data_IF_013657481892
#
_entry.id   IF_013657481892
#
_cell.length_a   1.000
_cell.length_b   1.000
_cell.length_c   1.000
_cell.angle_alpha   90.00
_cell.angle_beta   90.00
_cell.angle_gamma   90.00
#
_symmetry.space_group_name_H-M   'P 1'
#
loop_
_entity.id
_entity.type
_entity.pdbx_description
1 polymer ?
#
# COMPACT_ATOMS: atom_id res chain seq x y z
N UNK A 1 27.63 -12.40 14.89
CA UNK A 1 26.22 -12.63 14.42
C UNK A 1 26.54 -11.62 12.97
N UNK A 2 26.15 -12.22 11.68
CA UNK A 2 26.13 -11.42 11.01
C UNK A 2 24.97 -10.51 10.74
N UNK A 3 25.11 -9.44 10.03
CA UNK A 3 24.21 -8.25 10.30
C UNK A 3 22.61 -8.49 9.67
N UNK A 4 22.94 -9.33 8.10
CA UNK A 4 21.63 -9.78 8.43
C UNK A 4 20.97 -10.94 9.06
N UNK A 5 21.41 -11.30 10.28
CA UNK A 5 20.88 -12.51 10.69
C UNK A 5 20.22 -11.65 12.04
N UNK A 6 21.15 -10.96 12.73
CA UNK A 6 20.15 -9.33 13.56
C UNK A 6 19.24 -9.02 13.23
N UNK A 7 19.37 -8.39 12.00
CA UNK A 7 17.95 -7.65 10.90
C UNK A 7 16.78 -8.81 10.55
N UNK A 8 17.32 -9.66 10.48
CA UNK A 8 16.04 -10.77 10.54
C UNK A 8 15.43 -11.10 11.88
N UNK A 9 15.83 -11.42 13.19
CA UNK A 9 15.60 -11.08 14.35
C UNK A 9 14.75 -10.44 14.43
N UNK A 10 15.65 -9.15 14.19
CA UNK A 10 14.38 -7.76 14.93
C UNK A 10 13.51 -7.73 13.93
N UNK A 11 13.59 -8.18 12.50
CA UNK A 11 11.76 -8.08 11.59
C UNK A 11 11.11 -8.90 12.39
N UNK A 12 11.60 -10.17 13.07
CA UNK A 12 10.34 -11.04 13.43
C UNK A 12 10.02 -10.97 14.82
N UNK A 13 11.03 -9.93 15.71
CA UNK A 13 10.79 -9.85 16.66
C UNK A 13 9.53 -8.74 16.85
N UNK A 14 9.44 -7.85 15.67
CA UNK A 14 8.57 -6.98 15.54
C UNK A 14 7.20 -7.21 14.61
N UNK A 15 7.31 -8.10 14.25
CA UNK A 15 6.38 -9.08 13.96
C UNK A 15 5.16 -9.54 14.86
N UNK A 16 6.13 -10.43 15.43
CA UNK A 16 5.75 -10.83 16.56
C UNK A 16 4.66 -9.98 17.83
N UNK A 17 5.45 -9.30 17.97
CA UNK A 17 4.95 -8.11 18.99
C UNK A 17 3.81 -6.95 18.11
N UNK A 18 3.85 -7.33 16.65
CA UNK A 18 2.41 -6.74 16.17
C UNK A 18 0.98 -7.60 16.29
N UNK A 19 1.38 -8.43 15.82
CA UNK A 19 0.64 -9.95 16.31
C UNK A 19 0.26 -10.03 17.40
N UNK A 20 0.89 -9.85 18.61
CA UNK A 20 0.00 -9.90 19.99
C UNK A 20 -0.20 -8.50 20.21
N UNK A 21 -0.11 -7.94 20.10
CA UNK A 21 -0.34 -6.45 20.26
C UNK A 21 -1.85 -6.14 19.57
N UNK A 22 -1.95 -6.71 18.09
CA UNK A 22 -3.18 -6.68 17.47
C UNK A 22 -4.01 -7.30 18.41
N UNK A 23 -3.97 -8.73 18.33
CA UNK A 23 -4.57 -9.28 19.39
C UNK A 23 -5.81 -9.03 20.57
N UNK A 24 -4.50 -8.55 21.31
CA UNK A 24 -5.00 -7.80 22.73
C UNK A 24 -6.38 -6.36 22.61
N UNK A 25 -5.61 -5.77 21.42
CA UNK A 25 -6.02 -4.62 21.26
C UNK A 25 -7.36 -5.02 20.94
N UNK A 26 -7.74 -5.92 19.95
CA UNK A 26 -8.83 -6.03 19.19
C UNK A 26 -9.83 -6.99 20.23
N UNK A 27 -9.26 -7.57 21.71
CA UNK A 27 -10.13 -8.29 22.26
C UNK A 27 -10.33 -7.02 23.58
N UNK A 28 -9.60 -6.27 23.40
CA UNK A 28 -10.11 -4.47 24.81
C UNK A 28 -11.38 -4.02 23.56
N UNK A 29 -11.25 -3.93 22.59
CA UNK A 29 -12.11 -2.82 22.16
C UNK A 29 -13.62 -3.40 22.17
N UNK A 30 -14.22 -2.06 22.40
CA UNK A 30 -15.72 -2.54 22.94
C UNK A 30 -16.66 -2.97 22.15
N UNK A 31 -17.35 -3.65 22.58
CA UNK A 31 -18.25 -4.37 21.44
C UNK A 31 -18.14 -5.74 21.43
N UNK A 32 -18.85 -6.45 21.06
CA UNK A 32 -19.68 -7.77 20.97
C UNK A 32 -19.20 -8.34 19.37
N UNK A 33 -18.21 -9.12 18.76
CA UNK A 33 -17.94 -9.42 17.94
C UNK A 33 -19.53 -10.23 16.34
N UNK A 34 -20.71 -10.63 18.05
CA UNK A 34 -21.76 -11.23 17.58
C UNK A 34 -22.68 -9.93 17.40
N UNK A 35 -22.57 -8.77 17.48
CA UNK A 35 -23.80 -8.26 17.96
C UNK A 35 -24.42 -7.64 16.51
N UNK A 36 -23.45 -8.09 15.54
CA UNK A 36 -23.88 -7.04 14.18
C UNK A 36 -24.64 -8.66 13.24
N UNK A 37 -24.59 -9.98 14.03
CA UNK A 37 -24.60 -11.30 13.39
C UNK A 37 -26.31 -11.23 13.06
N UNK A 38 -26.92 -10.29 14.84
CA UNK A 38 -28.45 -10.45 14.46
C UNK A 38 -28.85 -8.94 14.42
N UNK A 39 -28.37 -8.35 13.65
CA UNK A 39 -29.32 -6.77 13.08
C UNK A 39 -30.67 -7.62 12.36
N UNK A 40 -30.37 -8.46 10.80
CA UNK A 40 -30.92 -8.81 10.63
C UNK A 40 -32.15 -9.62 10.97
N UNK A 41 -31.91 -10.62 12.08
CA UNK A 41 -32.47 -11.68 12.98
C UNK A 41 -32.09 -11.81 13.90
N UNK A 42 -32.90 -11.69 15.04
CA UNK A 42 -32.74 -11.55 16.70
C UNK A 42 -32.04 -13.01 17.00
N UNK A 43 -30.97 -12.89 17.69
CA UNK A 43 -30.61 -14.66 17.82
C UNK A 43 -30.92 -14.59 19.21
N UNK A 44 -31.70 -16.39 19.57
CA UNK A 44 -32.40 -16.62 20.74
C UNK A 44 -30.97 -16.21 21.67
N UNK A 45 -30.90 -16.16 22.93
CA UNK A 45 -29.84 -16.37 23.56
C UNK A 45 -28.87 -17.30 24.06
N UNK A 46 -29.97 -18.94 23.71
CA UNK A 46 -29.18 -19.79 23.54
C UNK A 46 -28.42 -19.93 22.34
N UNK A 47 -28.78 -19.47 21.21
CA UNK A 47 -28.01 -19.39 20.05
C UNK A 47 -26.79 -18.55 20.21
N UNK A 48 -26.93 -17.43 20.29
CA UNK A 48 -25.67 -16.80 21.09
C UNK A 48 -24.59 -17.40 22.00
N UNK A 49 -25.47 -18.08 23.26
CA UNK A 49 -24.28 -18.54 23.98
C UNK A 49 -23.53 -19.75 22.71
N UNK A 50 -24.40 -20.18 22.34
CA UNK A 50 -23.33 -21.62 21.83
C UNK A 50 -22.48 -20.95 20.52
N UNK A 51 -22.70 -19.35 19.67
CA UNK A 51 -21.92 -19.02 19.07
C UNK A 51 -20.85 -18.51 19.99
N UNK A 52 -21.10 -18.04 20.96
CA UNK A 52 -19.78 -17.48 21.55
C UNK A 52 -19.05 -18.65 22.12
N UNK A 53 -19.13 -19.92 22.55
CA UNK A 53 -18.63 -21.05 23.02
C UNK A 53 -17.84 -21.74 21.71
N UNK A 54 -18.75 -21.55 20.49
CA UNK A 54 -18.19 -21.71 19.30
C UNK A 54 -16.92 -21.36 18.77
N UNK A 55 -16.98 -19.80 18.81
CA UNK A 55 -15.62 -18.89 18.86
C UNK A 55 -14.42 -18.61 20.29
N UNK A 56 -15.02 -19.45 21.19
CA UNK A 56 -13.98 -19.68 22.19
C UNK A 56 -14.27 -18.40 22.77
N UNK A 57 -15.46 -17.13 22.65
CA UNK A 57 -15.24 -16.37 23.15
C UNK A 57 -15.46 -16.11 25.28
N UNK A 58 -16.24 -17.15 25.21
CA UNK A 58 -16.09 -17.08 26.81
C UNK A 58 -14.58 -17.63 27.18
N UNK A 59 -13.87 -17.66 26.92
CA UNK A 59 -12.57 -18.85 27.43
C UNK A 59 -11.78 -17.39 28.27
N UNK A 60 -11.02 -17.32 28.96
CA UNK A 60 -9.76 -17.03 29.39
C UNK A 60 -9.01 -16.23 28.01
N UNK A 61 -8.41 -14.77 28.69
CA UNK A 61 -7.81 -14.41 27.43
C UNK A 61 -6.81 -15.39 26.86
N UNK A 62 -5.54 -15.62 27.83
CA UNK A 62 -4.50 -16.24 27.16
C UNK A 62 -4.58 -18.03 26.71
N UNK A 63 -5.99 -18.45 26.75
CA UNK A 63 -6.63 -19.45 26.10
C UNK A 63 -7.12 -19.01 24.83
N UNK A 64 -7.61 -18.04 24.87
CA UNK A 64 -7.91 -17.27 23.37
C UNK A 64 -7.12 -17.25 22.57
N UNK A 65 -5.72 -17.01 22.80
CA UNK A 65 -4.70 -16.22 22.74
C UNK A 65 -3.65 -17.90 22.16
N UNK A 66 -3.39 -18.48 22.63
CA UNK A 66 -3.07 -20.27 22.39
C UNK A 66 -4.17 -20.35 21.05
N UNK A 67 -5.46 -20.22 21.22
CA UNK A 67 -6.11 -21.09 20.22
C UNK A 67 -5.98 -20.40 19.06
N UNK A 68 -5.86 -18.94 18.81
CA UNK A 68 -5.32 -17.94 17.83
C UNK A 68 -3.74 -18.14 16.72
N UNK A 69 -3.14 -18.46 17.93
CA UNK A 69 -1.27 -18.40 17.61
C UNK A 69 -1.26 -19.58 16.65
N UNK A 70 -1.51 -20.70 17.34
CA UNK A 70 -1.36 -22.09 16.94
C UNK A 70 -2.09 -22.48 15.63
N UNK A 71 -3.55 -21.71 14.67
CA UNK A 71 -3.27 -21.87 13.75
C UNK A 71 -2.87 -21.27 13.12
N UNK A 72 -2.57 -19.95 13.24
CA UNK A 72 -1.43 -18.88 12.36
C UNK A 72 -0.14 -19.63 12.09
N UNK A 73 0.40 -19.99 13.30
CA UNK A 73 1.79 -20.45 13.01
C UNK A 73 1.77 -22.15 11.33
N UNK A 74 0.72 -21.78 11.12
CA UNK A 74 0.64 -23.30 10.02
C UNK A 74 0.41 -22.77 8.78
N UNK A 75 -0.11 -20.99 9.02
CA UNK A 75 -0.45 -20.26 7.60
C UNK A 75 -2.17 -20.04 7.91
N UNK A 76 -2.82 -20.59 8.99
CA UNK A 76 -4.64 -20.26 9.10
C UNK A 76 -4.80 -19.32 9.36
N UNK A 77 -5.58 -18.30 8.84
CA UNK A 77 -6.21 -17.22 9.60
C UNK A 77 -7.26 -17.70 9.95
N UNK A 78 -7.85 -18.32 10.17
CA UNK A 78 -9.43 -18.88 10.64
C UNK A 78 -10.45 -18.87 9.70
N UNK A 79 -11.45 -18.37 10.36
CA UNK A 79 -12.82 -18.38 9.01
C UNK A 79 -13.44 -17.24 9.50
N UNK A 80 -14.47 -16.45 8.71
CA UNK A 80 -14.97 -14.98 8.94
C UNK A 80 -16.30 -15.34 9.84
N UNK A 81 -16.30 -14.61 10.74
CA UNK A 81 -17.67 -14.52 11.51
C UNK A 81 -18.75 -14.20 10.66
N UNK A 82 -18.62 -13.31 9.62
CA UNK A 82 -19.88 -12.82 8.35
C UNK A 82 -20.25 -13.81 7.80
N UNK A 83 -19.11 -14.65 7.18
CA UNK A 83 -19.17 -15.62 6.00
C UNK A 83 -18.49 -16.99 6.47
N UNK A 84 -19.46 -17.48 7.34
CA UNK A 84 -18.97 -18.95 8.05
C UNK A 84 -18.49 -20.06 7.30
N UNK A 85 -19.06 -19.70 6.14
CA UNK A 85 -18.62 -21.26 4.27
C UNK A 85 -16.97 -20.31 4.04
N UNK A 86 -16.36 -19.46 4.45
CA UNK A 86 -15.56 -18.85 3.83
C UNK A 86 -14.17 -18.52 4.94
N UNK A 87 -12.83 -19.26 4.20
CA UNK A 87 -11.70 -19.23 5.39
C UNK A 87 -11.18 -17.65 4.95
N UNK A 88 -10.56 -16.94 5.75
CA UNK A 88 -10.17 -15.71 5.66
C UNK A 88 -8.70 -15.74 4.73
N UNK A 89 -8.22 -16.22 4.67
CA UNK A 89 -7.04 -16.70 4.00
C UNK A 89 -7.95 -16.69 2.20
N UNK A 90 -8.97 -17.32 1.88
CA UNK A 90 -9.49 -16.84 0.66
C UNK A 90 -9.98 -15.85 0.32
N UNK A 91 -10.65 -15.13 1.26
CA UNK A 91 -10.93 -13.82 1.59
C UNK A 91 -9.60 -12.91 0.73
N UNK A 92 -8.86 -13.17 1.64
CA UNK A 92 -7.45 -12.15 1.42
C UNK A 92 -7.38 -12.71 0.27
N UNK A 93 -6.77 -13.64 -0.74
CA UNK A 93 -6.43 -14.48 -1.74
C UNK A 93 -7.34 -13.60 -2.77
N UNK A 94 -8.66 -13.39 -2.77
CA UNK A 94 -9.18 -12.87 -3.75
C UNK A 94 -9.34 -11.74 -3.71
N UNK A 95 -8.83 -10.76 -3.22
CA UNK A 95 -8.78 -9.65 -3.07
C UNK A 95 -7.54 -8.83 -2.99
N UNK A 96 -6.48 -9.42 -2.92
CA UNK A 96 -5.25 -9.57 -2.88
C UNK A 96 -4.47 -9.01 -3.95
N UNK A 97 -4.98 -9.34 -5.43
CA UNK A 97 -4.71 -9.12 -6.57
C UNK A 97 -5.25 -7.63 -6.92
N UNK A 98 -6.05 -7.36 -6.66
CA UNK A 98 -7.05 -5.93 -7.36
C UNK A 98 -6.22 -4.80 -6.72
N UNK A 99 -5.94 -5.06 -5.27
CA UNK A 99 -4.78 -4.41 -4.15
C UNK A 99 -3.09 -4.19 -4.83
N UNK A 100 -2.87 -5.02 -5.50
CA UNK A 100 -1.33 -5.03 -6.15
C UNK A 100 -1.80 -4.73 -7.66
N UNK A 101 -2.80 -4.73 -8.23
CA UNK A 101 -2.81 -4.31 -9.63
C UNK A 101 -2.62 -2.49 -9.44
N UNK A 102 -3.68 -1.85 -7.80
CA UNK A 102 -3.76 -0.71 -8.45
C UNK A 102 -2.18 0.13 -7.35
N UNK A 103 -2.22 -1.03 -6.16
CA UNK A 103 -0.82 -0.44 -5.85
C UNK A 103 0.43 -0.54 -6.92
N UNK A 104 0.75 -1.63 -7.17
CA UNK A 104 1.87 -1.52 -8.69
C UNK A 104 2.08 -0.69 -9.61
N UNK A 105 0.66 -0.35 -10.08
CA UNK A 105 0.64 0.79 -10.96
C UNK A 105 0.76 1.72 -10.16
N UNK A 106 0.27 2.33 -9.23
CA UNK A 106 0.54 3.86 -7.96
C UNK A 106 2.03 3.54 -8.25
N UNK A 107 2.53 2.31 -7.81
CA UNK A 107 4.46 2.79 -8.11
C UNK A 107 4.87 3.24 -8.51
N UNK A 108 4.33 2.42 -10.02
CA UNK A 108 5.49 1.94 -11.24
C UNK A 108 5.24 3.89 -11.78
N UNK A 109 4.29 4.36 -11.77
CA UNK A 109 4.09 6.05 -11.81
C UNK A 109 4.92 7.05 -10.82
N UNK A 110 4.54 6.56 -9.48
CA UNK A 110 5.83 7.36 -8.82
C UNK A 110 7.32 7.28 -9.03
N UNK A 111 7.63 5.84 -9.18
CA UNK A 111 8.67 6.22 -9.44
C UNK A 111 9.21 6.21 -10.70
N UNK A 112 8.58 6.04 -12.29
CA UNK A 112 9.13 6.54 -13.36
C UNK A 112 8.29 7.86 -13.24
N UNK A 113 7.13 8.91 -13.37
CA UNK A 113 7.14 9.96 -13.30
C UNK A 113 8.00 11.08 -12.02
N UNK A 114 7.32 10.31 -11.23
CA UNK A 114 8.23 11.31 -10.08
C UNK A 114 9.51 11.13 -9.57
N UNK A 115 10.38 10.39 -10.24
CA UNK A 115 11.71 10.65 -10.09
C UNK A 115 12.14 11.33 -11.29
N UNK A 116 11.65 11.60 -12.71
CA UNK A 116 11.89 11.89 -13.83
C UNK A 116 11.73 13.54 -13.49
N UNK A 117 10.33 13.76 -12.82
CA UNK A 117 9.52 15.31 -12.53
C UNK A 117 10.91 15.59 -11.62
N UNK A 118 10.95 15.06 -10.44
CA UNK A 118 12.10 15.43 -9.63
C UNK A 118 13.50 16.25 -9.88
N UNK A 119 14.08 15.11 -10.79
CA UNK A 119 15.34 15.53 -11.51
C UNK A 119 15.18 17.05 -12.59
N UNK A 120 14.34 16.75 -13.37
CA UNK A 120 13.96 17.46 -14.20
C UNK A 120 13.85 19.00 -13.49
N UNK A 121 13.09 18.96 -12.45
CA UNK A 121 12.84 20.18 -11.07
C UNK A 121 14.20 20.90 -10.51
N UNK A 122 15.27 19.99 -10.41
CA UNK A 122 16.30 20.17 -10.01
C UNK A 122 17.69 20.93 -10.82
N UNK A 123 17.40 20.33 -12.56
CA UNK A 123 18.06 20.93 -13.27
C UNK A 123 17.10 22.66 -13.57
N UNK A 124 16.31 22.47 -13.39
CA UNK A 124 15.64 24.23 -13.49
C UNK A 124 15.50 24.90 -12.16
N UNK A 125 16.58 24.73 -11.00
CA UNK A 125 16.61 25.20 -9.54
C UNK A 125 16.26 26.65 -9.58
N UNK A 126 15.38 27.11 -9.03
CA UNK A 126 15.11 28.87 -9.25
C UNK A 126 14.73 29.30 -10.06
N UNK A 127 13.59 28.66 -11.14
CA UNK A 127 13.29 29.09 -11.98
C UNK A 127 11.56 29.12 -11.88
N UNK A 128 10.97 29.85 -12.98
CA UNK A 128 9.30 29.87 -12.28
C UNK A 128 8.71 28.60 -12.38
N UNK A 129 9.03 27.71 -13.60
CA UNK A 129 8.85 26.53 -13.43
C UNK A 129 8.90 25.44 -12.15
N UNK A 130 10.18 25.60 -11.06
CA UNK A 130 10.46 24.80 -10.20
C UNK A 130 9.39 25.51 -8.81
N UNK A 131 9.20 26.37 -9.24
CA UNK A 131 8.61 27.08 -8.30
C UNK A 131 6.81 26.37 -8.33
N UNK A 132 6.43 26.82 -9.12
CA UNK A 132 5.29 26.17 -10.05
C UNK A 132 4.67 24.59 -9.75
N UNK A 133 6.05 23.86 -10.11
CA UNK A 133 6.04 22.30 -9.73
C UNK A 133 5.86 22.47 -8.89
N UNK A 134 6.54 23.18 -7.60
CA UNK A 134 6.26 22.57 -6.39
C UNK A 134 5.35 22.72 -5.51
N UNK A 135 4.72 24.08 -5.95
CA UNK A 135 3.32 24.86 -5.70
C UNK A 135 1.90 23.81 -5.93
N UNK A 136 1.97 22.95 -7.21
CA UNK A 136 1.35 21.96 -7.43
C UNK A 136 1.11 20.81 -6.72
N UNK A 137 2.59 20.30 -6.68
CA UNK A 137 2.88 18.99 -6.02
C UNK A 137 2.65 19.21 -4.84
N UNK A 138 2.33 20.34 -3.69
CA UNK A 138 1.75 20.67 -2.37
C UNK A 138 0.76 20.58 -2.42
N UNK A 139 -0.31 21.70 -3.43
CA UNK A 139 -1.40 21.13 -3.33
C UNK A 139 -2.04 20.36 -3.40
N UNK A 140 -1.39 18.89 -4.40
CA UNK A 140 -1.78 17.85 -4.15
C UNK A 140 -1.52 16.98 -3.12
N UNK A 141 -0.64 17.03 -2.70
CA UNK A 141 0.00 16.29 -0.87
C UNK A 141 -1.28 16.94 -0.24
N UNK A 142 -1.55 18.19 -0.01
CA UNK A 142 -2.29 18.48 0.80
C UNK A 142 -4.08 18.16 0.61
N UNK A 143 -4.15 17.78 -0.30
CA UNK A 143 -5.35 17.61 -0.99
C UNK A 143 -5.78 16.01 -0.29
N UNK A 144 -7.19 16.07 0.60
CA UNK A 144 -7.82 14.59 0.74
C UNK A 144 -7.74 13.45 -0.45
N UNK A 145 -7.50 12.61 -0.46
CA UNK A 145 -7.53 11.48 -1.43
C UNK A 145 -9.12 11.04 -1.76
N UNK A 146 -9.79 11.19 -1.06
CA UNK A 146 -11.49 11.07 -1.10
C UNK A 146 -11.57 11.92 -2.04
N UNK A 147 -11.57 13.23 -1.47
CA UNK A 147 -11.73 14.15 -2.20
C UNK A 147 -11.32 14.52 -3.86
N UNK A 148 -10.28 14.47 -4.12
CA UNK A 148 -9.36 14.17 -4.79
C UNK A 148 -10.10 13.15 -6.21
N UNK A 149 -10.37 11.92 -5.39
CA UNK A 149 -10.96 10.98 -6.01
C UNK A 149 -12.50 11.08 -6.45
N UNK A 150 -13.16 11.48 -5.63
CA UNK A 150 -14.84 12.53 -5.72
C UNK A 150 -14.31 13.04 -6.92
N UNK A 151 -13.39 14.23 -7.37
CA UNK A 151 -13.29 15.30 -8.04
C UNK A 151 -13.19 14.75 -9.53
N UNK A 152 -12.07 13.88 -9.63
CA UNK A 152 -11.90 13.40 -10.24
C UNK A 152 -13.06 11.79 -11.36
N UNK A 153 -13.67 11.53 -10.39
CA UNK A 153 -15.11 10.67 -11.09
C UNK A 153 -15.81 11.96 -11.31
N UNK A 154 -16.38 12.63 -10.69
CA UNK A 154 -17.33 13.85 -11.45
C UNK A 154 -16.76 14.68 -12.43
N UNK A 155 -15.31 15.36 -12.78
CA UNK A 155 -15.05 15.63 -13.81
C UNK A 155 -14.57 14.70 -15.50
N UNK A 156 -14.49 13.42 -15.11
CA UNK A 156 -14.22 12.33 -16.11
C UNK A 156 -15.01 11.19 -16.22
N UNK A 157 -16.02 11.34 -15.12
CA UNK A 157 -16.59 10.04 -15.60
C UNK A 157 -18.11 10.95 -14.91
N UNK A 158 -18.71 11.97 -14.82
CA UNK A 158 -20.06 12.31 -14.54
C UNK A 158 -20.29 13.29 -15.65
N UNK A 159 -18.92 14.06 -15.97
CA UNK A 159 -19.28 15.29 -16.56
C UNK A 159 -18.65 15.25 -17.78
N UNK A 160 -17.51 14.66 -18.29
CA UNK A 160 -16.99 14.23 -19.90
C UNK A 160 -17.21 12.78 -20.00
N UNK A 161 -18.29 11.96 -19.56
CA UNK A 161 -18.27 10.58 -19.78
C UNK A 161 -17.12 9.81 -20.39
N UNK A 162 -16.00 10.33 -20.21
CA UNK A 162 -14.79 9.70 -21.06
C UNK A 162 -14.25 8.64 -20.04
N UNK A 163 -14.64 8.00 -18.73
CA UNK A 163 -13.53 7.06 -18.22
C UNK A 163 -15.12 6.79 -17.16
N UNK A 164 -14.65 5.28 -16.39
CA UNK A 164 -15.83 4.52 -15.81
C UNK A 164 -15.53 5.10 -14.52
N UNK A 165 -16.53 5.24 -13.54
CA UNK A 165 -16.44 6.13 -11.97
C UNK A 165 -15.94 4.48 -11.15
N UNK A 166 -16.38 3.67 -11.30
CA UNK A 166 -16.58 2.90 -9.95
C UNK A 166 -16.11 1.24 -10.80
N UNK A 167 -15.64 0.68 -9.85
CA UNK A 167 -15.41 -1.45 -10.51
C UNK A 167 -14.17 -1.92 -10.60
N UNK A 168 -13.76 -2.79 -10.69
CA UNK A 168 -12.17 -2.78 -11.63
C UNK A 168 -12.45 -3.37 -12.70
N UNK A 169 -13.44 -3.98 -13.20
CA UNK A 169 -14.55 -4.45 -14.23
C UNK A 169 -15.95 -3.75 -14.99
N UNK A 170 -16.67 -3.86 -15.99
CA UNK A 170 -17.84 -3.57 -16.26
C UNK A 170 -18.65 -4.62 -15.97
N UNK A 171 -19.65 -4.53 -15.19
CA UNK A 171 -20.91 -5.55 -14.28
C UNK A 171 -20.94 -6.39 -16.34
N UNK A 172 -21.60 -5.06 -16.98
CA UNK A 172 -22.17 -6.37 -18.74
C UNK A 172 -20.96 -6.61 -19.01
N UNK A 173 -19.94 -6.54 -18.80
CA UNK A 173 -18.78 -7.11 -19.83
C UNK A 173 -19.00 -8.77 -19.54
N UNK A 174 -19.38 -9.23 -20.58
CA UNK A 174 -19.23 -10.71 -21.17
C UNK A 174 -18.37 -11.56 -20.71
N UNK A 175 -18.60 -12.82 -19.45
CA UNK A 175 -18.37 -13.78 -19.85
C UNK A 175 -17.31 -14.15 -20.77
N UNK A 176 -17.59 -14.49 -21.87
CA UNK A 176 -16.95 -15.07 -23.31
C UNK A 176 -15.88 -13.86 -23.92
N UNK A 177 -15.80 -12.48 -23.19
CA UNK A 177 -15.38 -11.73 -23.59
C UNK A 177 -13.46 -12.06 -23.54
N UNK A 178 -13.29 -11.72 -24.77
CA UNK A 178 -11.45 -11.88 -25.40
C UNK A 178 -10.68 -11.23 -24.15
N UNK A 179 -9.56 -11.91 -24.24
CA UNK A 179 -8.75 -11.58 -23.23
C UNK A 179 -8.41 -9.67 -23.55
N UNK A 180 -7.70 -9.49 -24.73
CA UNK A 180 -8.14 -8.51 -24.70
C UNK A 180 -9.33 -7.34 -24.29
N UNK A 181 -9.79 -7.45 -24.80
CA UNK A 181 -11.20 -6.68 -23.78
C UNK A 181 -11.18 -6.57 -22.15
N UNK A 182 -10.82 -7.83 -21.87
CA UNK A 182 -10.98 -7.56 -20.55
C UNK A 182 -9.54 -6.89 -19.87
N UNK A 183 -8.50 -6.56 -20.69
CA UNK A 183 -7.45 -5.96 -20.25
C UNK A 183 -7.93 -4.89 -20.64
N UNK A 184 -8.42 -4.34 -21.71
CA UNK A 184 -8.65 -3.04 -21.98
C UNK A 184 -9.92 -2.27 -20.71
N UNK A 185 -10.59 -2.50 -20.38
CA UNK A 185 -11.78 -2.79 -19.74
C UNK A 185 -10.98 -2.75 -18.18
N UNK A 186 -10.24 -3.35 -17.57
CA UNK A 186 -9.39 -3.03 -16.54
C UNK A 186 -8.74 -1.68 -16.66
N UNK A 187 -7.74 -1.67 -17.77
CA UNK A 187 -6.75 -0.50 -17.94
C UNK A 187 -7.94 0.96 -17.46
N UNK A 188 -9.39 1.06 -18.41
CA UNK A 188 -10.33 1.84 -17.89
C UNK A 188 -10.54 2.06 -16.79
N UNK A 189 -11.08 1.08 -15.84
CA UNK A 189 -11.24 1.31 -14.63
C UNK A 189 -10.14 1.29 -14.08
N UNK A 190 -8.82 1.04 -13.92
CA UNK A 190 -7.72 1.76 -13.34
C UNK A 190 -7.03 3.07 -13.41
N UNK A 191 -7.33 4.07 -14.45
CA UNK A 191 -7.17 5.39 -14.74
C UNK A 191 -7.29 6.11 -12.79
N UNK A 192 -8.60 6.18 -12.98
CA UNK A 192 -8.93 7.47 -12.10
C UNK A 192 -8.29 6.82 -10.54
N UNK A 193 -8.74 5.66 -10.11
CA UNK A 193 -8.25 5.30 -8.84
C UNK A 193 -6.68 5.34 -8.95
N UNK A 194 -5.74 5.04 -10.09
CA UNK A 194 -4.43 4.96 -10.03
C UNK A 194 -4.05 6.59 -10.52
N UNK A 195 -4.96 7.30 -10.87
CA UNK A 195 -3.94 9.10 -11.03
C UNK A 195 -4.56 9.69 -9.87
N UNK A 196 -6.00 9.10 -8.70
CA UNK A 196 -5.88 9.66 -7.19
C UNK A 196 -5.07 9.12 -7.01
N UNK A 197 -4.45 8.43 -6.37
CA UNK A 197 -2.99 8.03 -5.36
C UNK A 197 -2.41 8.43 -5.58
N UNK A 198 -2.00 8.39 -6.91
CA UNK A 198 -0.86 8.65 -7.61
C UNK A 198 0.04 10.39 -7.58
N UNK A 199 -1.16 11.23 -7.61
CA UNK A 199 -1.48 12.40 -7.89
C UNK A 199 -1.13 13.21 -6.43
N UNK A 200 -1.53 12.41 -5.48
CA UNK A 200 -1.19 12.53 -4.14
C UNK A 200 0.27 12.25 -3.37
N UNK A 201 0.41 11.44 -3.86
CA UNK A 201 1.60 10.57 -3.51
C UNK A 201 2.84 10.97 -4.34
N UNK A 202 2.71 11.35 -5.53
CA UNK A 202 3.78 11.54 -6.34
C UNK A 202 4.77 12.51 -5.63
N UNK A 203 3.95 13.77 -5.12
CA UNK A 203 5.00 15.23 -4.83
C UNK A 203 5.97 14.54 -3.59
N UNK A 204 6.07 13.52 -2.61
CA UNK A 204 6.75 12.62 -1.55
C UNK A 204 8.28 12.36 -2.95
N UNK A 205 7.93 11.80 -4.05
CA UNK A 205 9.14 11.13 -4.63
C UNK A 205 9.89 12.28 -5.38
N UNK A 206 8.88 13.57 -6.11
CA UNK A 206 9.64 14.30 -6.94
C UNK A 206 10.58 15.07 -5.71
N UNK A 207 10.00 15.40 -4.58
CA UNK A 207 10.75 16.36 -3.67
C UNK A 207 12.37 15.37 -2.92
N UNK A 208 11.64 14.04 -3.13
CA UNK A 208 13.32 13.60 -2.38
C UNK A 208 14.08 13.09 -3.59
N UNK A 209 13.87 13.06 -4.90
CA UNK A 209 14.39 12.97 -5.90
C UNK A 209 14.90 14.18 -6.49
N UNK A 210 14.02 15.40 -6.03
CA UNK A 210 14.93 17.05 -6.32
C UNK A 210 16.05 16.91 -5.12
N UNK A 211 16.12 16.72 -4.26
CA UNK A 211 16.96 16.84 -3.19
C UNK A 211 18.35 15.98 -3.41
N UNK A 212 17.84 14.67 -3.95
CA UNK A 212 18.76 14.33 -3.95
C UNK A 212 19.59 14.26 -5.62
N UNK A 213 18.92 14.76 -6.07
CA UNK A 213 19.71 15.34 -7.46
C UNK A 213 20.96 16.62 -7.50
N UNK A 214 20.08 17.61 -6.21
CA UNK A 214 20.85 18.57 -5.72
C UNK A 214 22.22 18.47 -4.85
N UNK A 215 22.11 17.87 -3.80
CA UNK A 215 22.98 16.77 -3.71
C UNK A 215 24.43 16.17 -4.29
N UNK A 216 23.80 15.55 -4.97
CA UNK A 216 24.98 14.80 -5.84
C UNK A 216 25.39 15.82 -7.31
N UNK A 217 24.87 16.93 -7.80
CA UNK A 217 25.36 17.92 -8.51
C UNK A 217 26.40 18.87 -8.01
N UNK A 218 26.41 18.32 -6.91
CA UNK A 218 27.71 19.61 -5.81
C UNK A 218 29.27 18.84 -6.01
N UNK A 219 29.01 17.50 -5.96
CA UNK A 219 29.72 16.79 -6.16
C UNK A 219 31.22 16.69 -6.77
N UNK A 220 32.06 16.58 -6.25
CA UNK A 220 33.45 16.95 -7.19
C UNK A 220 33.63 15.90 -8.24
N UNK A 221 33.35 14.55 -8.40
CA UNK A 221 32.82 13.88 -9.66
C UNK A 221 32.28 14.61 -11.02
N UNK A 222 31.10 15.11 -10.35
CA UNK A 222 30.30 15.99 -11.26
C UNK A 222 31.67 16.85 -12.07
N UNK A 223 31.75 17.86 -11.51
CA UNK A 223 32.77 18.79 -11.48
C UNK A 223 34.06 18.56 -12.56
N UNK A 224 34.44 17.26 -12.42
CA UNK A 224 35.71 16.37 -12.96
C UNK A 224 34.77 16.25 -14.56
N UNK A 225 33.53 15.73 -14.67
CA UNK A 225 33.22 15.18 -15.84
C UNK A 225 32.68 16.41 -16.47
N UNK A 226 32.37 17.75 -16.06
CA UNK A 226 32.18 18.81 -16.83
C UNK A 226 33.92 19.39 -17.57
N UNK A 227 34.83 19.30 -16.59
CA UNK A 227 36.29 19.51 -17.06
C UNK A 227 36.96 18.47 -18.34
N UNK A 228 36.43 17.38 -18.34
CA UNK A 228 36.65 16.61 -19.27
C UNK A 228 35.65 16.89 -20.30
N UNK A 229 34.83 18.30 -20.89
CA UNK A 229 34.40 18.32 -21.65
C UNK A 229 32.99 17.49 -21.90
N UNK A 230 32.52 17.20 -21.12
CA UNK A 230 31.32 15.98 -21.47
C UNK A 230 30.09 17.24 -21.69
N UNK A 231 28.81 16.52 -22.39
CA UNK A 231 27.59 17.70 -22.65
C UNK A 231 26.40 17.59 -21.34
N UNK A 232 26.12 18.64 -20.96
CA UNK A 232 25.47 18.89 -19.52
C UNK A 232 23.91 17.75 -19.58
N UNK A 233 23.68 17.15 -21.17
CA UNK A 233 22.80 16.30 -20.82
C UNK A 233 23.42 15.11 -20.73
N UNK A 234 24.16 14.65 -20.56
CA UNK A 234 25.28 13.44 -20.49
C UNK A 234 25.58 13.45 -18.83
N UNK A 235 26.43 14.95 -18.35
CA UNK A 235 26.06 14.89 -16.85
C UNK A 235 24.86 14.38 -16.21
N UNK A 236 23.80 15.53 -16.45
CA UNK A 236 22.85 15.36 -16.26
C UNK A 236 22.30 13.79 -15.66
N UNK A 237 21.76 13.12 -17.27
CA UNK A 237 21.33 11.90 -16.83
C UNK A 237 21.88 10.67 -16.56
N UNK A 238 23.46 10.70 -17.55
CA UNK A 238 24.16 9.41 -17.28
C UNK A 238 24.92 9.49 -15.74
N UNK A 239 25.43 10.91 -15.53
CA UNK A 239 26.27 10.44 -13.83
C UNK A 239 25.40 11.44 -12.84
N UNK A 240 24.91 12.26 -13.07
CA UNK A 240 24.01 12.36 -11.66
C UNK A 240 22.84 11.74 -11.48
N UNK A 241 21.61 11.59 -12.51
CA UNK A 241 20.31 10.92 -12.15
C UNK A 241 20.92 9.49 -11.55
N UNK A 242 21.57 8.94 -12.46
CA UNK A 242 21.89 7.36 -12.24
C UNK A 242 22.66 7.08 -10.62
N UNK A 243 23.44 8.41 -9.76
CA UNK A 243 23.71 8.29 -8.44
C UNK A 243 22.88 8.83 -7.54
N UNK A 244 21.77 9.55 -7.73
CA UNK A 244 20.89 10.12 -7.15
C UNK A 244 19.44 9.51 -7.29
N UNK A 245 19.19 8.23 -7.98
CA UNK A 245 18.32 7.57 -8.09
C UNK A 245 18.17 6.16 -6.92
N UNK A 246 19.35 6.19 -6.38
CA UNK A 246 19.64 5.17 -5.51
C UNK A 246 19.08 5.85 -4.23
N UNK A 247 19.00 6.91 -3.93
CA UNK A 247 18.13 6.99 -2.64
C UNK A 247 16.75 7.22 -2.88
N UNK A 248 16.73 7.24 -3.95
CA UNK A 248 15.12 7.35 -3.97
C UNK A 248 14.63 5.69 -4.03
N UNK A 249 15.52 4.72 -4.36
CA UNK A 249 15.09 3.64 -4.43
C UNK A 249 15.22 2.96 -3.05
N UNK A 250 15.57 3.44 -2.70
CA UNK A 250 15.80 3.13 -0.95
C UNK A 250 14.46 3.17 -0.39
N UNK A 251 13.77 4.23 -0.55
CA UNK A 251 12.79 4.70 0.04
C UNK A 251 11.35 3.71 -0.69
N UNK A 252 12.15 3.19 -1.74
CA UNK A 252 10.79 2.41 -2.56
C UNK A 252 10.16 1.12 -1.37
N UNK A 253 11.40 0.55 -0.36
CA UNK A 253 10.87 -0.36 0.28
C UNK A 253 9.63 -0.02 1.42
N UNK A 254 9.87 1.19 1.89
CA UNK A 254 8.63 1.95 2.79
C UNK A 254 7.25 2.22 2.19
N UNK A 255 7.66 2.20 0.63
CA UNK A 255 6.18 1.94 -0.02
C UNK A 255 5.03 0.95 -0.28
N UNK A 256 6.32 -0.12 -0.07
CA UNK A 256 5.50 -1.36 -0.35
C UNK A 256 4.80 -1.89 0.70
N UNK A 257 4.71 -1.16 2.25
CA UNK A 257 3.44 -2.01 3.18
C UNK A 257 2.03 -1.00 2.62
N UNK A 258 2.36 0.70 1.73
CA UNK A 258 1.32 1.35 1.35
C UNK A 258 0.50 0.13 0.03
N UNK A 259 1.18 -0.03 -0.57
CA UNK A 259 0.47 -1.07 -1.70
C UNK A 259 -0.47 -2.22 -0.96
N UNK A 260 0.11 -2.93 -0.03
CA UNK A 260 -1.03 -3.98 0.49
C UNK A 260 -1.78 -3.21 2.22
N UNK A 261 -1.48 -2.54 2.34
CA UNK A 261 -2.22 -1.21 2.98
C UNK A 261 -3.53 -1.25 2.46
N UNK A 262 -3.77 -1.02 1.11
CA UNK A 262 -4.31 -0.24 0.09
C UNK A 262 -4.53 0.96 0.72
N UNK A 263 -5.27 1.80 -0.21
CA UNK A 263 -6.15 3.48 0.19
C UNK A 263 -7.70 2.81 0.40
N UNK A 264 -7.61 2.40 1.50
CA UNK A 264 -9.40 2.04 2.20
C UNK A 264 -10.33 3.00 1.30
N UNK A 265 -10.21 4.70 1.16
CA UNK A 265 -10.74 5.70 0.81
C UNK A 265 -10.93 5.51 -0.52
N UNK A 266 -9.31 5.25 -1.70
CA UNK A 266 -9.96 5.53 -2.46
C UNK A 266 -10.47 3.89 -3.44
N UNK A 267 -9.97 2.78 -2.36
CA UNK A 267 -11.01 1.64 -2.68
C UNK A 267 -12.51 1.77 -2.80
N UNK A 268 -12.40 2.46 -1.65
CA UNK A 268 -14.10 3.12 -0.99
C UNK A 268 -15.37 3.51 -2.52
N UNK A 269 -14.28 4.56 -2.53
CA UNK A 269 -14.42 5.73 -3.66
C UNK A 269 -15.40 5.25 -4.95
N UNK A 270 -14.06 4.03 -5.30
CA UNK A 270 -13.93 4.10 -6.80
C UNK A 270 -15.18 2.15 -6.70
N UNK A 271 -15.26 1.74 -5.85
CA UNK A 271 -15.57 0.41 -5.19
C UNK A 271 -14.76 -0.49 -5.52
N UNK A 272 -13.52 -0.41 -5.71
CA UNK A 272 -12.41 -1.47 -6.43
C UNK A 272 -12.18 -2.68 -5.26
N UNK A 273 -12.41 -3.71 -5.48
CA UNK A 273 -12.47 -4.98 -5.17
C UNK A 273 -10.95 -5.29 -4.08
N UNK A 274 -10.39 -4.73 -3.43
CA UNK A 274 -9.47 -4.61 -2.49
C UNK A 274 -9.64 -4.67 -0.85
N UNK A 275 -7.93 -5.15 -0.65
CA UNK A 275 -8.00 -5.07 0.57
C UNK A 275 -8.39 -4.33 1.50
N UNK A 276 -8.00 -3.09 1.52
CA UNK A 276 -8.85 -1.99 1.82
C UNK A 276 -10.48 -2.06 2.49
N UNK A 277 -10.74 -1.83 0.90
CA UNK A 277 -12.49 -2.34 1.17
C UNK A 277 -12.51 -3.59 1.64
N UNK A 278 -12.25 -4.77 1.71
CA UNK A 278 -12.26 -5.87 2.54
C UNK A 278 -11.77 -5.65 4.41
N UNK A 279 -10.74 -4.78 4.70
CA UNK A 279 -10.71 -4.79 5.80
C UNK A 279 -11.68 -3.58 6.60
N UNK A 280 -12.30 -2.43 5.49
CA UNK A 280 -12.84 -1.35 5.90
C UNK A 280 -14.77 -2.27 6.42
N UNK A 281 -15.16 -3.17 5.72
CA UNK A 281 -16.01 -4.03 5.67
C UNK A 281 -16.35 -4.51 7.26
N UNK A 282 -14.75 -5.40 7.03
CA UNK A 282 -14.65 -6.27 8.32
C UNK A 282 -14.53 -5.26 9.66
N UNK A 283 -14.21 -4.31 9.78
CA UNK A 283 -14.66 -2.97 10.59
C UNK A 283 -15.79 -3.09 10.97
N UNK A 284 -16.72 -2.67 9.57
CA UNK A 284 -18.06 -2.18 10.13
C UNK A 284 -18.78 -3.28 10.48
N UNK A 285 -18.61 -4.54 10.32
CA UNK A 285 -19.15 -5.55 10.33
C UNK A 285 -18.81 -6.50 11.52
N UNK A 286 -17.37 -6.04 12.15
CA UNK A 286 -16.84 -6.91 13.55
C UNK A 286 -16.63 -7.97 13.24
N UNK A 287 -15.91 -8.22 12.27
CA UNK A 287 -15.47 -10.04 11.56
C UNK A 287 -14.23 -9.55 12.28
N UNK A 288 -14.14 -10.17 13.54
CA UNK A 288 -12.52 -9.69 13.96
C UNK A 288 -11.67 -10.63 13.25
N UNK A 289 -11.94 -12.01 12.80
CA UNK A 289 -10.74 -12.73 11.99
C UNK A 289 -10.32 -12.40 10.74
N UNK A 290 -11.30 -11.43 10.04
CA UNK A 290 -10.81 -10.77 9.04
C UNK A 290 -10.03 -9.46 9.09
N UNK A 291 -10.38 -8.83 10.38
CA UNK A 291 -9.45 -7.99 10.34
C UNK A 291 -8.28 -8.31 11.01
N UNK A 292 -7.82 -9.29 11.97
CA UNK A 292 -7.08 -9.92 12.34
C UNK A 292 -5.94 -10.25 11.18
N UNK A 293 -6.73 -10.99 10.29
CA UNK A 293 -6.08 -11.66 9.22
C UNK A 293 -5.30 -10.42 8.10
N UNK A 294 -5.80 -9.71 7.94
CA UNK A 294 -5.81 -8.73 7.31
C UNK A 294 -4.24 -8.17 7.73
N UNK A 295 -4.71 -7.38 8.98
CA UNK A 295 -3.82 -6.50 9.50
C UNK A 295 -2.35 -7.49 9.89
N UNK A 296 -2.40 -9.29 10.15
CA UNK A 296 -1.14 -9.37 10.00
C UNK A 296 -0.24 -9.50 8.30
N UNK A 297 -1.43 -9.74 7.39
CA UNK A 297 -0.88 -9.65 6.57
C UNK A 297 0.03 -8.07 6.09
N UNK A 298 -0.73 -7.39 6.40
CA UNK A 298 0.00 -5.63 6.45
C UNK A 298 1.04 -5.70 6.95
N UNK A 299 1.11 -6.10 8.48
CA UNK A 299 2.50 -6.32 9.07
C UNK A 299 3.48 -6.86 8.42
N UNK A 300 3.26 -8.44 8.00
CA UNK A 300 3.83 -8.95 6.96
C UNK A 300 4.97 -8.77 6.06
N UNK A 301 4.11 -7.34 5.60
CA UNK A 301 4.71 -6.47 4.35
C UNK A 301 5.35 -5.52 4.57
N UNK A 302 5.02 -5.07 5.54
CA UNK A 302 5.50 -3.77 6.37
C UNK A 302 7.08 -4.56 6.74
N UNK A 303 7.31 -5.42 7.55
CA UNK A 303 8.30 -6.36 8.19
C UNK A 303 9.08 -6.50 6.57
N UNK A 304 8.50 -7.32 5.81
CA UNK A 304 9.18 -7.62 4.51
C UNK A 304 9.86 -6.34 3.33
N UNK A 305 8.81 -5.00 3.89
CA UNK A 305 9.24 -4.32 3.05
C UNK A 305 10.42 -3.23 3.70
N UNK A 306 10.69 -3.37 4.84
CA UNK A 306 11.45 -2.80 5.47
C UNK A 306 12.46 -3.38 5.71
N UNK A 307 12.79 -5.02 5.65
CA UNK A 307 13.96 -5.42 5.32
C UNK A 307 14.80 -5.69 3.59
N UNK A 308 13.37 -5.71 3.01
CA UNK A 308 14.44 -5.49 1.22
C UNK A 308 14.84 -3.66 1.33
N UNK A 309 14.22 -2.77 2.12
CA UNK A 309 14.73 -1.51 1.47
C UNK A 309 16.17 -1.25 2.70
N UNK A 310 16.53 -2.63 3.80
CA UNK A 310 18.00 -2.48 3.94
C UNK A 310 19.17 -3.21 3.22
N UNK A 311 18.09 -4.21 2.56
CA UNK A 311 19.33 -4.81 1.89
C UNK A 311 19.31 -4.17 0.66
N UNK A 312 18.66 -3.05 0.26
CA UNK A 312 18.61 -2.47 -1.15
C UNK A 312 19.63 -1.16 -0.52
N UNK A 313 19.76 -0.58 0.89
CA UNK A 313 20.40 0.39 1.11
C UNK A 313 21.93 -0.15 1.03
N UNK A 314 22.14 -1.16 1.56
CA UNK A 314 24.02 -1.97 1.99
C UNK A 314 24.05 -2.43 0.29
N UNK A 315 23.39 -2.87 -0.60
CA UNK A 315 23.71 -3.19 -2.35
C UNK A 315 24.12 -2.02 -2.71
N UNK A 316 23.18 -0.33 -2.36
CA UNK A 316 23.51 0.44 -3.40
C UNK A 316 24.69 1.07 -2.49
N UNK A 317 24.91 1.41 -1.24
CA UNK A 317 25.81 1.76 -0.33
C UNK A 317 26.95 0.80 -0.05
N UNK A 318 27.91 0.72 -0.71
CA UNK A 318 29.41 -0.30 -0.19
C UNK A 318 29.89 0.11 0.84
N UNK A 319 29.75 1.22 1.35
CA UNK A 319 30.54 1.70 2.82
C UNK A 319 29.66 1.54 3.92
N UNK A 320 28.63 1.22 4.34
CA UNK A 320 27.69 -0.31 4.76
C UNK A 320 28.21 -1.55 4.75
N UNK A 321 29.18 -1.92 4.44
CA UNK A 321 29.26 -2.88 3.97
C UNK A 321 30.02 -3.21 4.91
N UNK A 322 31.16 -2.62 5.70
CA UNK A 322 32.33 -2.39 6.60
C UNK A 322 32.03 -2.27 7.82
N UNK A 323 30.76 -2.31 8.50
CA UNK A 323 29.97 -2.17 9.74
C UNK A 323 29.54 -3.53 10.62
#
# INVERSE_FOLDING_TARGET
MSWAFRRMLQAFATFLVAVVLMFFLMRLAPGDPLSRLGDERPFSPAALAALRARYGLDQPLLTQFRAFVKPLARGDLGVSIQHPDRSVNSLIAQRLPATLILGGTVLLINFTLGTWLGAWQAFRRGSKTDHLLTIFTLLLYATPSFWLGLSLVWLFGTHWHLLPVAFMHDPLLSPDAGRLNRLTDLLRHLILPAATLSLVTIAATVRYQRAAMLDVLHLDFIRTARTKGLQERQVRWRHAWRNAIGAVLALFGLWLPLLVAGSVFVESVFAWPGLGTLAAEAIGTRDYPVIMGSTILVSAVVVLGSLLADLTHRWLDPRLREG
#
